data_IF_407763932731
#
_entry.id   IF_407763932731
#
_cell.length_a   1.000
_cell.length_b   1.000
_cell.length_c   1.000
_cell.angle_alpha   90.00
_cell.angle_beta   90.00
_cell.angle_gamma   90.00
#
_symmetry.space_group_name_H-M   'P 1'
#
loop_
_entity.id
_entity.type
_entity.pdbx_description
1 polymer ?
#
# COMPACT_ATOMS: atom_id res chain seq x y z
N UNK A 1 -14.90 -2.29 2.85
CA UNK A 1 -15.48 -3.17 2.17
C UNK A 1 -14.55 -4.07 1.90
N UNK A 2 -13.68 -4.65 2.28
CA UNK A 2 -12.68 -5.83 1.72
C UNK A 2 -11.55 -6.09 0.87
N UNK A 3 -12.19 -5.04 -0.21
CA UNK A 3 -11.38 -4.71 -1.07
C UNK A 3 -10.03 -4.20 -1.17
N UNK A 4 -9.04 -4.36 -1.73
CA UNK A 4 -7.57 -4.02 -2.23
C UNK A 4 -7.44 -3.10 -2.89
N UNK A 5 -7.09 -1.72 -2.37
CA UNK A 5 -6.76 -0.56 -3.72
C UNK A 5 -5.46 -0.66 -3.75
N UNK A 6 -5.12 -0.80 -5.24
CA UNK A 6 -4.04 -0.57 -5.83
C UNK A 6 -3.64 -0.20 -6.86
N UNK A 7 -2.73 1.10 -7.60
CA UNK A 7 -2.49 2.06 -7.95
C UNK A 7 -1.45 1.44 -8.99
N UNK A 8 -1.60 2.03 -10.58
CA UNK A 8 -0.27 1.51 -11.55
C UNK A 8 0.62 3.02 -11.63
N UNK A 9 1.23 2.88 -11.59
CA UNK A 9 2.46 3.99 -12.08
C UNK A 9 2.62 4.22 -13.25
N UNK A 10 2.80 5.86 -13.86
CA UNK A 10 2.96 5.66 -14.63
C UNK A 10 3.91 4.95 -15.92
N UNK A 11 3.21 4.30 -17.05
CA UNK A 11 4.52 3.74 -17.90
C UNK A 11 4.73 2.33 -17.45
N UNK A 12 4.10 1.96 -16.28
CA UNK A 12 4.29 0.64 -15.48
C UNK A 12 2.87 -0.13 -15.72
N UNK A 13 3.15 -1.72 -16.42
CA UNK A 13 1.67 -2.50 -16.41
C UNK A 13 1.82 -3.17 -15.34
N UNK A 14 2.43 -3.43 -13.54
CA UNK A 14 2.23 -4.03 -12.97
C UNK A 14 1.20 -2.81 -11.47
N UNK A 15 0.93 -3.42 -10.51
CA UNK A 15 0.11 -2.66 -9.49
C UNK A 15 0.67 -2.94 -8.53
N UNK A 16 0.64 -1.95 -7.64
CA UNK A 16 1.06 -1.63 -6.28
C UNK A 16 0.45 -1.28 -4.94
N UNK A 17 0.19 -1.31 -3.79
CA UNK A 17 -0.43 -0.56 -2.62
C UNK A 17 0.16 1.04 -2.87
N UNK A 18 -0.90 1.78 -3.11
CA UNK A 18 -0.55 2.88 -2.84
C UNK A 18 0.41 3.38 -1.39
N UNK A 19 1.89 4.46 -1.74
CA UNK A 19 2.44 4.60 -0.97
C UNK A 19 3.71 5.19 -1.26
N UNK A 20 4.57 5.60 -0.28
CA UNK A 20 5.42 6.20 -0.97
C UNK A 20 7.05 6.64 0.25
N UNK A 21 7.94 7.34 0.38
CA UNK A 21 8.88 7.01 1.57
C UNK A 21 8.26 8.35 2.38
N UNK A 22 8.68 8.25 3.63
CA UNK A 22 8.65 8.84 4.56
C UNK A 22 9.30 10.59 4.73
N UNK A 23 8.37 11.38 4.77
CA UNK A 23 9.26 12.44 4.24
C UNK A 23 9.43 13.29 5.72
N UNK A 24 10.87 13.79 6.61
CA UNK A 24 10.59 15.01 7.00
C UNK A 24 9.50 16.18 7.55
N UNK A 25 9.28 16.08 8.66
CA UNK A 25 8.52 16.33 9.56
C UNK A 25 6.59 16.31 9.80
N UNK A 26 6.60 14.99 8.86
CA UNK A 26 5.08 14.03 8.63
C UNK A 26 5.33 12.94 9.47
N UNK A 27 4.39 12.39 11.03
CA UNK A 27 4.96 11.15 11.21
C UNK A 27 4.19 10.23 10.46
N UNK A 28 4.17 9.02 10.67
CA UNK A 28 3.51 7.66 9.11
C UNK A 28 2.33 7.92 9.42
N UNK A 29 1.38 8.14 10.17
CA UNK A 29 0.15 7.99 9.46
C UNK A 29 -0.31 9.53 9.16
N UNK A 30 0.64 10.72 9.63
CA UNK A 30 -0.28 11.70 8.56
C UNK A 30 0.76 11.82 7.30
N UNK A 31 2.20 11.06 6.90
CA UNK A 31 2.60 10.54 5.40
C UNK A 31 1.70 9.75 4.43
N UNK A 32 1.34 8.66 5.19
CA UNK A 32 0.29 7.91 4.04
C UNK A 32 -0.95 8.06 3.87
N UNK A 33 -1.61 9.23 4.85
CA UNK A 33 -2.95 10.11 4.39
C UNK A 33 -2.63 11.08 3.68
N UNK A 34 -1.13 12.03 3.31
CA UNK A 34 -0.87 12.54 2.47
C UNK A 34 -0.50 11.34 1.23
N UNK A 35 -0.09 10.53 1.24
CA UNK A 35 0.49 9.63 -0.16
C UNK A 35 -0.66 8.62 -0.67
N UNK A 36 -2.31 8.75 -0.18
CA UNK A 36 -3.04 8.42 -0.36
C UNK A 36 -3.52 9.56 -1.15
N UNK A 37 -3.57 10.50 -0.71
CA UNK A 37 -4.20 12.07 -1.59
C UNK A 37 -3.99 12.53 -2.68
N UNK A 38 -2.00 12.36 -2.80
CA UNK A 38 -1.57 12.39 -4.11
C UNK A 38 -1.91 11.54 -5.26
N UNK A 39 -1.49 10.44 -4.78
CA UNK A 39 -1.66 9.11 -6.29
C UNK A 39 -3.36 8.80 -5.91
N UNK A 40 -4.16 8.98 -5.13
CA UNK A 40 -5.82 8.76 -5.63
C UNK A 40 -6.41 9.40 -5.44
N UNK A 41 -6.17 10.94 -5.15
CA UNK A 41 -7.41 11.77 -4.91
C UNK A 41 -8.29 11.60 -3.87
N UNK A 42 -8.49 10.74 -2.95
CA UNK A 42 -8.99 10.28 -2.49
C UNK A 42 -8.28 11.12 -0.65
N UNK A 43 -9.45 11.35 0.66
CA UNK A 43 -8.96 11.64 1.87
C UNK A 43 -9.12 10.52 2.51
N UNK A 44 -8.63 10.16 3.41
CA UNK A 44 -8.27 8.87 4.44
C UNK A 44 -8.56 9.13 5.57
N UNK A 45 -8.69 7.75 6.37
CA UNK A 45 -8.36 7.53 7.79
C UNK A 45 -8.06 6.46 8.01
N UNK A 46 -7.01 6.69 8.65
CA UNK A 46 -6.06 5.48 9.02
C UNK A 46 -6.80 4.81 10.30
N UNK A 47 -6.73 3.32 10.25
CA UNK A 47 -7.63 1.99 10.93
C UNK A 47 -6.45 1.87 11.96
N UNK A 48 -5.37 1.25 11.64
CA UNK A 48 -4.34 0.54 12.29
C UNK A 48 -3.50 0.39 11.41
N UNK A 49 -2.26 0.11 12.05
CA UNK A 49 -1.20 -0.12 11.48
C UNK A 49 -1.01 -2.30 11.39
N UNK A 50 -0.88 -2.73 10.18
CA UNK A 50 -1.07 -3.97 9.91
C UNK A 50 0.13 -4.79 10.30
N UNK A 51 1.44 -3.90 9.15
CA UNK A 51 2.35 -4.95 9.17
C UNK A 51 3.74 -4.03 8.84
N UNK A 52 5.11 -4.26 9.81
CA UNK A 52 6.00 -4.03 9.22
C UNK A 52 6.93 -5.00 8.82
N UNK A 53 7.76 -4.15 7.57
CA UNK A 53 8.35 -5.26 6.21
C UNK A 53 9.55 -4.63 6.62
N UNK A 54 10.93 -5.87 6.49
CA UNK A 54 12.25 -5.04 6.00
C UNK A 54 12.15 -5.38 4.08
N UNK A 55 12.15 -4.90 3.49
CA UNK A 55 12.13 -4.73 2.05
C UNK A 55 13.38 -6.11 1.63
N UNK A 56 14.31 -6.36 1.95
CA UNK A 56 15.68 -7.00 1.77
C UNK A 56 15.04 -8.64 2.54
N UNK A 57 14.13 -8.51 2.91
CA UNK A 57 13.84 -10.31 2.71
C UNK A 57 13.07 -10.61 1.91
N UNK A 58 12.08 -9.92 1.35
CA UNK A 58 11.23 -10.50 0.39
C UNK A 58 12.00 -10.23 -1.24
N UNK A 59 13.07 -9.29 -1.12
CA UNK A 59 13.55 -8.98 -2.52
C UNK A 59 14.81 -8.31 -2.50
N UNK A 60 15.98 -8.69 -2.38
CA UNK A 60 17.40 -8.06 -2.30
C UNK A 60 17.36 -6.78 -3.11
N UNK A 61 18.05 -5.86 -2.14
CA UNK A 61 18.11 -4.66 -2.77
C UNK A 61 19.80 -3.83 -2.20
N UNK A 62 19.71 -2.99 -2.77
CA UNK A 62 21.25 -2.24 -2.83
C UNK A 62 20.69 -1.30 -1.55
N UNK A 63 19.57 -1.05 -0.97
CA UNK A 63 19.02 -0.10 -0.04
C UNK A 63 18.43 -1.11 0.80
N UNK A 64 18.47 -0.85 2.38
CA UNK A 64 17.82 -1.68 2.98
C UNK A 64 16.17 -0.65 3.25
N UNK A 65 14.99 -0.63 3.32
CA UNK A 65 13.81 -0.05 3.84
C UNK A 65 12.83 -0.87 4.60
N UNK A 66 12.48 0.02 5.77
CA UNK A 66 11.28 -0.55 6.43
C UNK A 66 10.24 0.32 6.18
N UNK A 67 9.16 -0.52 5.38
CA UNK A 67 7.96 -0.49 5.28
C UNK A 67 7.01 -0.69 6.60
N UNK A 68 5.71 0.30 6.39
CA UNK A 68 4.92 0.18 7.64
C UNK A 68 3.50 0.45 6.68
N UNK A 69 2.83 -0.70 6.88
CA UNK A 69 1.33 -0.62 5.95
C UNK A 69 0.01 -0.39 6.75
N UNK A 70 -0.60 0.15 6.32
CA UNK A 70 -1.66 0.65 7.21
C UNK A 70 -2.59 0.51 6.60
N UNK A 71 -3.44 -0.31 7.42
CA UNK A 71 -5.45 -0.34 7.27
C UNK A 71 -6.11 1.06 7.06
N UNK A 72 -6.88 1.45 6.11
CA UNK A 72 -7.07 2.99 5.77
C UNK A 72 -8.52 2.27 5.23
N UNK A 73 -9.33 3.52 5.75
CA UNK A 73 -10.84 3.92 4.99
C UNK A 73 -10.44 4.98 4.64
N UNK A 74 -11.09 4.52 2.88
CA UNK A 74 -11.08 5.77 1.91
C UNK A 74 -12.84 6.59 2.52
N UNK A 75 -12.34 7.81 2.62
CA UNK A 75 -13.34 8.86 2.47
C UNK A 75 -14.39 9.43 1.30
N UNK A 76 -13.82 10.55 1.26
CA UNK A 76 -14.39 11.57 0.13
C UNK A 76 -13.14 11.17 -1.03
N UNK A 77 -13.67 11.75 -2.31
CA UNK A 77 -12.63 11.57 -3.47
C UNK A 77 -13.07 11.10 -4.54
N UNK A 78 -12.28 11.23 -5.49
CA UNK A 78 -12.30 10.89 -6.61
C UNK A 78 -10.83 11.09 -7.50
N UNK A 79 -10.96 9.77 -7.90
CA UNK A 79 -9.63 9.62 -8.28
C UNK A 79 -9.34 10.10 -9.91
N UNK A 80 -8.42 11.19 -10.51
CA UNK A 80 -7.65 11.29 -11.83
C UNK A 80 -6.37 11.27 -11.75
N UNK A 81 -6.17 10.91 -13.16
CA UNK A 81 -4.55 10.57 -13.45
C UNK A 81 -3.85 11.53 -13.09
N UNK A 82 -2.68 11.39 -12.58
CA UNK A 82 -2.01 12.22 -12.71
C UNK A 82 -0.16 12.25 -12.88
N UNK A 83 0.69 12.55 -12.68
CA UNK A 83 2.30 12.11 -12.98
C UNK A 83 2.93 10.79 -12.32
N UNK A 84 2.22 10.64 -11.17
CA UNK A 84 2.98 9.29 -10.95
C UNK A 84 1.97 8.25 -11.24
N UNK A 85 0.60 7.98 -11.10
CA UNK A 85 -0.46 6.88 -11.22
C UNK A 85 -1.06 7.60 -12.68
N UNK A 86 -0.90 6.25 -13.07
CA UNK A 86 -1.89 6.13 -14.72
C UNK A 86 -3.12 5.81 -14.31
N UNK A 87 -3.52 4.64 -13.56
CA UNK A 87 -4.93 4.17 -13.06
C UNK A 87 -4.80 3.46 -11.71
N UNK A 88 -6.11 3.45 -11.16
CA UNK A 88 -6.55 3.01 -10.02
C UNK A 88 -7.72 1.55 -9.84
N UNK A 89 -7.52 0.80 -9.36
CA UNK A 89 -8.63 -0.20 -8.92
C UNK A 89 -8.70 -1.35 -7.55
N UNK A 90 -9.72 -1.43 -7.66
CA UNK A 90 -10.41 -2.09 -6.17
C UNK A 90 -10.11 -3.56 -6.95
N UNK A 91 -9.64 -4.50 -5.86
CA UNK A 91 -9.30 -5.95 -6.58
C UNK A 91 -10.43 -6.52 -4.90
N UNK A 92 -11.26 -7.87 -5.72
CA UNK A 92 -11.15 -8.81 -4.83
C UNK A 92 -10.16 -9.94 -4.36
N UNK A 93 -9.72 -10.27 -3.17
CA UNK A 93 -8.80 -10.66 -3.20
C UNK A 93 -8.04 -12.09 -3.43
N UNK A 94 -9.33 -12.61 -4.37
CA UNK A 94 -9.01 -13.51 -5.13
C UNK A 94 -8.91 -13.46 -6.73
N UNK A 95 -8.87 -12.21 -6.91
CA UNK A 95 -8.42 -11.44 -8.30
C UNK A 95 -7.25 -10.28 -8.37
N UNK A 96 -6.47 -11.05 -7.45
CA UNK A 96 -5.32 -9.85 -7.78
C UNK A 96 -4.20 -9.38 -8.42
N UNK A 97 -4.34 -9.02 -9.31
CA UNK A 97 -3.39 -8.39 -10.92
C UNK A 97 -2.00 -8.76 -10.30
N UNK A 98 -1.17 -8.52 -11.55
CA UNK A 98 0.22 -8.79 -11.64
C UNK A 98 1.00 -7.86 -10.54
N UNK A 99 1.74 -8.28 -9.37
CA UNK A 99 2.04 -6.95 -8.73
C UNK A 99 3.56 -6.72 -9.36
N UNK A 100 3.79 -5.16 -8.31
CA UNK A 100 5.19 -4.78 -9.03
C UNK A 100 6.06 -5.27 -7.63
N UNK A 101 6.63 -6.50 -7.81
CA UNK A 101 7.32 -7.32 -7.29
C UNK A 101 8.38 -6.61 -6.25
N UNK A 102 9.03 -5.21 -6.93
CA UNK A 102 10.01 -4.32 -5.84
C UNK A 102 9.21 -3.71 -5.01
N UNK A 103 8.20 -3.51 -5.11
CA UNK A 103 7.11 -3.05 -3.98
C UNK A 103 6.40 -4.05 -3.56
N UNK A 104 5.96 -4.69 -3.69
CA UNK A 104 4.89 -5.94 -2.96
C UNK A 104 4.77 -7.02 -3.78
N UNK A 105 4.45 -8.11 -2.89
CA UNK A 105 4.95 -9.72 -2.90
C UNK A 105 3.50 -10.00 -2.53
N UNK A 106 3.50 -10.99 -3.22
CA UNK A 106 2.06 -11.87 -2.84
C UNK A 106 2.78 -12.32 -1.49
N UNK A 107 3.80 -13.07 -0.79
CA UNK A 107 3.62 -13.42 0.60
C UNK A 107 3.12 -12.04 1.20
N UNK A 108 3.87 -11.03 0.84
CA UNK A 108 3.56 -9.75 1.74
C UNK A 108 1.96 -9.31 2.02
N UNK A 109 1.27 -9.62 0.76
CA UNK A 109 -0.25 -9.67 0.92
C UNK A 109 -0.58 -10.78 1.76
N UNK A 110 -0.35 -11.85 1.65
CA UNK A 110 -0.36 -13.11 2.32
C UNK A 110 -0.94 -12.79 3.79
N UNK A 111 0.11 -11.87 3.95
CA UNK A 111 0.33 -11.71 5.84
C UNK A 111 -0.48 -10.48 6.06
N UNK A 112 -0.75 -9.67 5.21
CA UNK A 112 -1.60 -8.51 5.55
C UNK A 112 -3.26 -9.14 5.64
N UNK A 113 -3.63 -9.78 4.57
CA UNK A 113 -4.80 -10.30 4.76
C UNK A 113 -5.00 -11.08 6.38
N UNK A 114 -4.60 -12.05 6.36
CA UNK A 114 -4.05 -12.86 8.06
C UNK A 114 -4.39 -11.54 9.25
N UNK A 115 -3.42 -10.88 8.82
CA UNK A 115 -3.82 -9.41 9.91
C UNK A 115 -5.16 -9.15 9.69
N UNK A 116 -5.67 -8.62 8.78
CA UNK A 116 -6.59 -7.97 8.32
C UNK A 116 -8.40 -9.03 8.83
N UNK A 117 -7.69 -10.37 8.73
CA UNK A 117 -9.41 -11.14 8.95
C UNK A 117 -8.81 -11.66 10.58
N UNK A 118 -7.93 -11.13 11.40
CA UNK A 118 -7.58 -11.73 12.90
C UNK A 118 -6.93 -12.58 12.94
N UNK A 119 -6.55 -13.23 11.70
CA UNK A 119 -5.94 -14.64 12.23
C UNK A 119 -4.59 -14.55 12.81
N UNK A 120 -4.32 -13.26 12.72
CA UNK A 120 -2.96 -12.68 13.09
C UNK A 120 -2.70 -11.32 13.87
N UNK A 121 -1.56 -11.25 14.92
CA UNK A 121 -1.60 -9.76 15.30
C UNK A 121 -0.90 -9.16 14.10
N UNK A 122 -0.38 -7.74 14.70
CA UNK A 122 0.66 -7.14 13.88
C UNK A 122 1.26 -8.04 13.08
N UNK A 123 1.91 -8.16 11.91
CA UNK A 123 3.25 -8.35 11.64
C UNK A 123 4.16 -7.38 11.30
N UNK A 124 5.61 -8.27 11.81
CA UNK A 124 6.60 -7.48 11.99
C UNK A 124 7.81 -9.04 11.88
N UNK A 125 8.45 -8.30 10.55
CA UNK A 125 9.83 -9.14 9.92
C UNK A 125 10.71 -8.78 11.41
#
# INVERSE_FOLDING_TARGET
DGKLCLVKGQGEETWALPGGFGEVGYSPTENILKEIQEETGYSARVIRLLAVFDTNRYQLQSRQYVKLVFECELLDGNFEKNQEISDLAFFEREKIPALSTKRNTEEQLNFLWEVYDGKRDLYCD
#
